data_IF_462702540430
#
_entry.id   IF_462702540430
#
_cell.length_a   1.000
_cell.length_b   1.000
_cell.length_c   1.000
_cell.angle_alpha   90.00
_cell.angle_beta   90.00
_cell.angle_gamma   90.00
#
_symmetry.space_group_name_H-M   'P 1'
#
loop_
_entity.id
_entity.type
_entity.pdbx_description
1 polymer ?
#
# COMPACT_ATOMS: atom_id res chain seq x y z
N UNK A 1 -4.53 10.44 -29.53
CA UNK A 1 -4.40 9.32 -28.49
C UNK A 1 -4.35 9.93 -27.32
N UNK A 2 -5.19 9.66 -26.35
CA UNK A 2 -5.44 9.63 -24.85
C UNK A 2 -4.09 8.64 -24.50
N UNK A 3 -3.35 8.92 -24.20
CA UNK A 3 -1.89 8.84 -23.74
C UNK A 3 -2.06 8.63 -21.85
N UNK A 4 -2.87 7.00 -21.85
CA UNK A 4 -2.42 7.06 -19.93
C UNK A 4 -1.68 6.76 -19.52
N UNK A 5 -0.53 6.01 -20.55
CA UNK A 5 0.80 6.21 -20.21
C UNK A 5 1.64 7.01 -20.30
N UNK A 6 1.50 8.38 -20.60
CA UNK A 6 2.29 9.80 -19.94
C UNK A 6 1.46 9.79 -18.84
N UNK A 7 -0.03 9.97 -18.48
CA UNK A 7 -0.58 10.22 -17.51
C UNK A 7 0.25 9.32 -16.00
N UNK A 8 0.20 7.95 -16.18
CA UNK A 8 0.49 7.67 -15.57
C UNK A 8 2.53 7.60 -15.12
N UNK A 9 2.96 8.21 -16.02
CA UNK A 9 4.41 8.04 -15.94
C UNK A 9 4.86 9.51 -15.49
N UNK A 10 3.89 10.24 -15.72
CA UNK A 10 3.64 11.67 -14.64
C UNK A 10 3.21 11.66 -13.43
N UNK A 11 2.76 9.97 -12.91
CA UNK A 11 2.25 10.14 -11.09
C UNK A 11 1.15 10.60 -11.11
N UNK A 12 0.12 10.40 -12.15
CA UNK A 12 -1.28 10.97 -11.86
C UNK A 12 -1.79 9.62 -11.44
N UNK A 13 -3.13 9.23 -10.72
CA UNK A 13 -4.12 8.40 -11.02
C UNK A 13 -5.50 8.38 -11.62
N UNK A 14 -4.95 7.67 -12.79
CA UNK A 14 -6.32 7.84 -14.19
C UNK A 14 -7.38 6.57 -14.01
N UNK A 15 -8.04 7.16 -14.16
CA UNK A 15 -9.83 6.25 -14.55
C UNK A 15 -10.26 6.56 -15.64
N UNK A 16 -10.71 5.38 -16.33
CA UNK A 16 -11.30 5.21 -17.88
C UNK A 16 -12.92 5.20 -17.59
N UNK A 17 -13.49 5.93 -18.50
CA UNK A 17 -15.01 5.70 -18.27
C UNK A 17 -15.13 4.97 -20.09
N UNK A 18 -15.97 3.54 -19.68
CA UNK A 18 -16.74 2.97 -21.16
C UNK A 18 -18.05 3.29 -20.87
N UNK A 19 -18.95 3.05 -22.04
CA UNK A 19 -20.43 3.05 -21.79
C UNK A 19 -20.69 2.03 -23.01
N UNK A 20 -21.71 1.43 -23.16
CA UNK A 20 -22.50 0.30 -23.28
C UNK A 20 -24.28 1.12 -23.80
N UNK A 21 -24.56 0.93 -24.55
CA UNK A 21 -26.13 1.14 -25.21
C UNK A 21 -26.78 -0.19 -25.16
N UNK A 22 -27.30 -0.38 -23.91
CA UNK A 22 -28.51 -1.84 -24.14
C UNK A 22 -30.19 -0.99 -24.58
N UNK A 23 -30.05 -2.42 -25.33
CA UNK A 23 -31.72 -2.36 -25.63
C UNK A 23 -32.81 -2.96 -24.77
N UNK A 24 -33.92 -2.80 -24.71
CA UNK A 24 -34.68 -2.84 -23.68
C UNK A 24 -35.09 -4.61 -22.93
N UNK A 25 -34.62 -5.58 -23.81
CA UNK A 25 -34.69 -6.43 -23.96
C UNK A 25 -33.42 -7.05 -23.57
N UNK A 26 -32.08 -6.92 -23.45
CA UNK A 26 -31.35 -6.91 -22.79
C UNK A 26 -31.27 -6.38 -21.43
N UNK A 27 -31.12 -5.35 -21.03
CA UNK A 27 -32.13 -4.32 -20.11
C UNK A 27 -32.76 -5.43 -18.70
N UNK A 28 -34.12 -6.00 -19.59
CA UNK A 28 -34.95 -6.84 -18.61
C UNK A 28 -33.99 -8.08 -18.27
N UNK A 29 -33.44 -8.55 -19.12
CA UNK A 29 -32.51 -9.83 -18.69
C UNK A 29 -31.67 -9.80 -18.11
N UNK A 30 -30.38 -8.36 -17.99
CA UNK A 30 -29.44 -8.24 -17.03
C UNK A 30 -30.19 -7.85 -15.67
N UNK A 31 -30.88 -7.66 -15.62
CA UNK A 31 -32.00 -6.88 -14.25
C UNK A 31 -32.75 -8.33 -13.79
N UNK A 32 -33.11 -9.05 -14.37
CA UNK A 32 -33.61 -10.45 -14.16
C UNK A 32 -32.41 -11.14 -13.31
N UNK A 33 -30.99 -11.19 -14.15
CA UNK A 33 -29.89 -12.01 -13.73
C UNK A 33 -29.17 -11.41 -12.30
N UNK A 34 -28.94 -10.37 -12.34
CA UNK A 34 -29.27 -9.43 -11.32
C UNK A 34 -29.52 -9.69 -9.61
N UNK A 35 -30.79 -9.23 -9.93
CA UNK A 35 -31.85 -9.76 -9.49
C UNK A 35 -31.85 -11.27 -8.15
N UNK A 36 -31.65 -12.09 -9.64
CA UNK A 36 -31.58 -13.69 -8.94
C UNK A 36 -30.11 -14.00 -8.17
N UNK A 37 -28.41 -13.23 -8.75
CA UNK A 37 -27.81 -13.00 -8.17
C UNK A 37 -27.73 -12.46 -6.68
N UNK A 38 -28.50 -11.37 -6.94
CA UNK A 38 -28.37 -11.22 -5.13
C UNK A 38 -28.95 -11.37 -3.95
N UNK A 39 -30.23 -12.04 -4.78
CA UNK A 39 -30.90 -13.28 -3.39
C UNK A 39 -30.45 -14.34 -2.96
N UNK A 40 -29.07 -15.11 -3.46
CA UNK A 40 -28.35 -15.93 -3.46
C UNK A 40 -27.77 -15.50 -1.83
N UNK A 41 -27.71 -16.40 -1.11
CA UNK A 41 -27.53 -16.46 0.11
C UNK A 41 -25.89 -16.55 0.48
N UNK A 42 -25.28 -18.08 -0.21
CA UNK A 42 -24.22 -18.41 -0.09
C UNK A 42 -23.29 -17.75 -0.99
N UNK A 43 -23.59 -17.62 -2.35
CA UNK A 43 -22.56 -16.90 -3.49
C UNK A 43 -22.77 -16.17 -4.76
N UNK A 44 -23.52 -15.21 -3.86
CA UNK A 44 -23.96 -13.79 -4.21
C UNK A 44 -22.99 -12.69 -4.59
N UNK A 45 -21.99 -12.77 -4.08
CA UNK A 45 -20.60 -11.86 -5.22
C UNK A 45 -20.08 -12.45 -6.21
N UNK A 46 -20.14 -13.58 -6.62
CA UNK A 46 -19.34 -14.93 -7.17
C UNK A 46 -20.77 -14.32 -8.51
N UNK A 47 -21.64 -14.66 -8.35
CA UNK A 47 -22.46 -14.61 -9.46
C UNK A 47 -23.04 -13.54 -9.81
N UNK A 48 -22.75 -12.32 -8.95
CA UNK A 48 -22.52 -10.92 -9.39
C UNK A 48 -21.57 -10.85 -10.39
N UNK A 49 -20.13 -11.18 -10.00
CA UNK A 49 -19.32 -11.09 -10.79
C UNK A 49 -19.17 -11.41 -11.92
N UNK A 50 -20.15 -12.82 -12.08
CA UNK A 50 -19.98 -13.25 -13.54
C UNK A 50 -21.10 -12.56 -14.71
N UNK A 51 -22.13 -12.26 -13.63
CA UNK A 51 -23.15 -11.48 -14.14
C UNK A 51 -22.56 -9.90 -15.23
N UNK A 52 -22.21 -9.67 -14.28
CA UNK A 52 -21.80 -8.24 -14.36
C UNK A 52 -20.80 -8.04 -15.62
N UNK A 53 -19.66 -9.32 -15.56
CA UNK A 53 -18.68 -9.51 -16.31
C UNK A 53 -19.16 -10.11 -18.37
N UNK A 54 -20.61 -10.36 -17.81
CA UNK A 54 -21.27 -10.57 -18.82
C UNK A 54 -21.62 -8.86 -19.91
N UNK A 55 -21.95 -8.17 -19.07
CA UNK A 55 -22.72 -7.03 -19.28
C UNK A 55 -21.86 -6.29 -20.18
N UNK A 56 -20.39 -5.92 -19.09
CA UNK A 56 -19.04 -5.33 -19.11
C UNK A 56 -18.24 -5.88 -20.11
N UNK A 57 -19.12 -6.18 -21.64
CA UNK A 57 -18.11 -6.29 -22.46
C UNK A 57 -18.54 -5.53 -23.79
N UNK A 58 -17.25 -5.24 -24.66
CA UNK A 58 -17.62 -4.13 -25.99
C UNK A 58 -17.82 -3.14 -25.60
N UNK A 59 -17.29 -2.16 -24.56
CA UNK A 59 -17.97 -1.10 -24.39
C UNK A 59 -16.85 0.17 -25.13
N UNK A 60 -17.67 1.02 -25.61
CA UNK A 60 -17.35 2.28 -26.08
C UNK A 60 -16.31 2.84 -25.26
N UNK A 61 -15.12 3.14 -25.23
CA UNK A 61 -14.23 3.95 -24.73
C UNK A 61 -14.73 5.73 -24.83
N UNK A 62 -15.63 6.13 -23.29
CA UNK A 62 -15.52 7.54 -23.17
C UNK A 62 -14.63 8.35 -23.50
N UNK A 63 -13.26 8.20 -22.42
CA UNK A 63 -12.13 9.10 -22.12
C UNK A 63 -12.02 8.56 -21.12
N UNK A 64 -10.78 9.50 -20.60
CA UNK A 64 -10.05 9.55 -18.91
C UNK A 64 -9.73 10.24 -18.62
N UNK A 65 -10.12 10.26 -16.83
CA UNK A 65 -9.65 11.46 -16.31
C UNK A 65 -8.22 11.21 -15.41
N UNK A 66 -7.21 12.07 -15.49
CA UNK A 66 -6.00 11.69 -14.23
C UNK A 66 -6.29 13.15 -13.51
N UNK A 67 -6.06 12.32 -12.36
CA UNK A 67 -5.81 13.09 -10.96
C UNK A 67 -4.53 13.44 -10.03
N UNK A 68 -4.13 14.58 -9.91
CA UNK A 68 -2.97 14.38 -9.04
C UNK A 68 -3.29 14.11 -7.73
N UNK A 69 -2.23 12.92 -6.89
CA UNK A 69 -2.62 13.02 -5.49
C UNK A 69 -1.42 14.10 -4.98
N UNK A 70 -2.06 15.13 -4.43
CA UNK A 70 -1.22 16.22 -3.71
C UNK A 70 -1.23 15.45 -2.28
N UNK A 71 0.33 15.84 -2.00
CA UNK A 71 0.45 15.82 -0.37
C UNK A 71 -0.16 17.02 0.51
N UNK A 72 -0.45 16.73 1.26
CA UNK A 72 -0.68 17.66 2.41
C UNK A 72 -0.15 18.63 2.48
N UNK A 73 -0.12 19.92 3.16
CA UNK A 73 0.77 20.98 2.88
C UNK A 73 1.65 20.52 4.38
N UNK A 74 3.11 20.67 4.24
CA UNK A 74 4.16 20.71 5.23
C UNK A 74 4.31 19.06 5.38
N UNK A 75 3.77 18.42 4.64
CA UNK A 75 4.31 16.96 4.99
C UNK A 75 5.77 17.02 4.86
N UNK A 76 6.24 17.19 3.37
CA UNK A 76 7.51 17.32 3.12
C UNK A 76 8.80 17.72 4.58
N UNK A 77 8.09 18.61 4.71
CA UNK A 77 9.44 18.88 6.35
C UNK A 77 8.73 18.61 7.53
N UNK A 78 7.45 17.61 7.62
CA UNK A 78 7.56 17.03 8.81
C UNK A 78 8.08 16.08 8.60
N UNK A 79 8.61 15.21 7.62
CA UNK A 79 9.29 13.79 7.15
C UNK A 79 10.62 13.80 7.37
N UNK A 80 11.05 15.32 6.99
CA UNK A 80 12.25 15.74 7.51
C UNK A 80 12.52 15.92 9.25
N UNK A 81 11.53 16.76 9.40
CA UNK A 81 11.71 16.64 11.33
C UNK A 81 11.91 15.74 12.06
N UNK A 82 10.70 14.44 11.40
CA UNK A 82 10.82 13.35 11.75
C UNK A 82 11.99 12.60 11.98
N UNK A 83 12.88 12.58 10.53
CA UNK A 83 13.94 11.49 10.71
C UNK A 83 14.86 12.80 10.78
N UNK A 84 15.22 13.94 11.23
CA UNK A 84 16.34 14.58 11.88
C UNK A 84 16.25 14.28 13.19
N UNK A 85 14.97 13.92 14.34
CA UNK A 85 15.14 13.36 15.37
C UNK A 85 15.31 11.99 15.57
N UNK A 86 15.83 11.40 14.05
CA UNK A 86 15.68 9.77 14.49
C UNK A 86 15.17 8.96 14.39
N UNK A 87 13.59 9.57 13.80
CA UNK A 87 12.74 8.37 13.44
C UNK A 87 13.08 7.90 12.48
N UNK A 88 12.51 6.47 12.46
CA UNK A 88 12.36 5.82 11.08
C UNK A 88 11.38 5.90 10.17
N UNK A 89 11.31 6.20 9.14
CA UNK A 89 9.75 6.93 8.65
C UNK A 89 9.78 5.55 7.48
N UNK A 90 8.67 4.81 7.54
CA UNK A 90 7.56 3.89 7.16
C UNK A 90 6.48 4.31 5.73
N UNK A 91 6.61 3.90 4.70
CA UNK A 91 5.24 4.43 3.68
C UNK A 91 4.44 2.85 3.65
N UNK A 92 3.12 2.52 3.91
CA UNK A 92 2.44 1.44 3.58
C UNK A 92 1.20 1.81 2.96
N UNK A 93 1.44 1.04 1.80
CA UNK A 93 0.18 1.69 0.84
C UNK A 93 0.03 0.55 0.21
N UNK A 94 -1.78 0.54 -0.01
CA UNK A 94 -2.09 -0.94 -1.55
C UNK A 94 -1.74 -0.03 -2.76
N UNK A 95 -1.08 1.04 -3.23
CA UNK A 95 -0.60 1.27 -4.40
C UNK A 95 0.16 0.49 -5.16
N UNK A 96 0.33 0.67 -6.71
CA UNK A 96 1.42 0.17 -7.30
C UNK A 96 2.44 0.77 -7.23
N UNK A 97 3.36 -0.01 -7.25
CA UNK A 97 5.07 0.59 -6.96
C UNK A 97 5.22 1.89 -7.29
N UNK A 98 5.19 2.45 -8.66
CA UNK A 98 5.47 3.47 -8.75
C UNK A 98 4.71 4.94 -8.75
N UNK A 99 3.48 4.37 -7.98
CA UNK A 99 2.70 5.67 -7.23
C UNK A 99 3.54 6.03 -5.90
N UNK A 100 3.44 4.71 -5.46
CA UNK A 100 4.62 4.61 -4.24
C UNK A 100 6.05 5.50 -4.08
N UNK A 101 6.58 5.03 -4.76
CA UNK A 101 7.83 5.89 -5.68
C UNK A 101 7.34 7.03 -5.83
N UNK A 102 6.60 7.76 -6.26
CA UNK A 102 6.25 8.88 -6.74
C UNK A 102 6.03 9.65 -5.75
N UNK A 103 5.48 9.27 -5.11
CA UNK A 103 4.78 9.83 -3.64
C UNK A 103 6.33 9.96 -2.31
N UNK A 104 6.92 8.79 -2.19
CA UNK A 104 8.19 8.77 -1.52
C UNK A 104 9.06 10.19 -2.29
N UNK A 105 9.25 10.15 -3.08
CA UNK A 105 9.91 11.53 -3.68
C UNK A 105 9.46 12.88 -3.60
N UNK A 106 8.04 13.16 -3.72
CA UNK A 106 7.20 14.16 -3.65
C UNK A 106 7.37 14.24 -1.51
N UNK A 107 7.19 13.43 -0.81
CA UNK A 107 7.30 13.71 0.15
C UNK A 107 8.88 13.92 0.70
N UNK A 108 9.79 13.67 0.13
CA UNK A 108 11.22 14.08 0.18
C UNK A 108 11.50 12.46 1.15
N UNK A 109 10.58 11.94 1.34
CA UNK A 109 11.07 10.17 1.79
C UNK A 109 12.72 9.76 0.96
N UNK A 110 12.49 9.91 -0.01
CA UNK A 110 13.29 9.83 -1.27
C UNK A 110 14.06 10.88 -1.91
N UNK A 111 15.38 10.94 -1.95
CA UNK A 111 16.19 11.83 -2.34
C UNK A 111 17.24 11.48 -3.27
N UNK A 112 17.11 12.67 -4.57
CA UNK A 112 18.10 11.79 -5.22
C UNK A 112 19.43 11.16 -5.15
N UNK A 113 20.19 11.35 -4.05
CA UNK A 113 21.55 10.52 -3.53
C UNK A 113 20.80 9.07 -2.46
N UNK A 114 19.83 8.59 -2.64
CA UNK A 114 19.46 7.73 -2.19
C UNK A 114 19.94 6.40 -2.77
N UNK A 115 20.03 5.97 -2.54
CA UNK A 115 20.28 3.84 -2.95
C UNK A 115 18.99 3.09 -2.58
N UNK A 116 18.08 3.15 -4.10
CA UNK A 116 17.13 2.41 -3.11
C UNK A 116 17.43 0.80 -3.85
N UNK A 117 16.61 -0.16 -2.83
CA UNK A 117 16.56 -1.41 -3.44
C UNK A 117 15.69 -2.34 -3.39
N UNK A 118 15.03 -2.78 -4.32
CA UNK A 118 13.74 -3.63 -4.56
C UNK A 118 13.78 -4.86 -4.14
N UNK A 119 12.86 -5.52 -3.37
CA UNK A 119 12.42 -6.44 -2.95
C UNK A 119 11.28 -7.08 -3.51
N UNK A 120 11.20 -7.26 -4.83
CA UNK A 120 10.26 -8.43 -5.74
C UNK A 120 10.97 -9.54 -5.98
N UNK A 121 10.19 -10.55 -5.68
CA UNK A 121 10.70 -11.80 -6.07
C UNK A 121 9.59 -12.77 -6.54
N UNK A 122 9.94 -13.89 -7.07
CA UNK A 122 8.62 -14.20 -7.60
C UNK A 122 8.09 -15.69 -6.82
N UNK A 123 9.09 -16.04 -6.02
CA UNK A 123 8.69 -17.18 -5.47
C UNK A 123 9.58 -17.03 -3.76
N UNK A 124 8.92 -17.51 -2.41
CA UNK A 124 9.22 -17.26 -1.66
C UNK A 124 10.66 -17.63 -1.60
N UNK A 125 11.67 -18.55 -1.83
CA UNK A 125 12.57 -19.33 -1.81
C UNK A 125 13.51 -18.08 -2.33
N UNK A 126 13.68 -17.67 -3.50
CA UNK A 126 13.98 -16.57 -3.93
C UNK A 126 14.18 -15.46 -3.01
N UNK A 127 13.30 -14.86 -2.32
CA UNK A 127 12.95 -13.96 -1.03
C UNK A 127 14.05 -14.31 0.01
N UNK A 128 13.95 -15.51 0.23
CA UNK A 128 15.28 -15.70 1.22
C UNK A 128 16.23 -15.87 0.69
N UNK A 129 16.45 -16.53 -0.33
CA UNK A 129 18.21 -15.79 -0.55
C UNK A 129 18.59 -15.08 -0.83
N UNK A 130 17.89 -14.08 -1.54
CA UNK A 130 17.86 -12.37 -1.68
C UNK A 130 18.02 -11.49 -0.36
N UNK A 131 17.27 -11.93 0.46
CA UNK A 131 17.18 -11.42 1.60
C UNK A 131 19.09 -11.94 2.50
N UNK A 132 19.39 -13.02 2.57
CA UNK A 132 20.74 -13.81 3.24
C UNK A 132 21.61 -12.78 2.23
N UNK A 133 21.43 -12.44 1.06
CA UNK A 133 22.53 -12.00 0.33
C UNK A 133 23.03 -10.74 0.57
N UNK A 134 21.37 -9.88 0.88
CA UNK A 134 21.92 -9.00 0.92
C UNK A 134 22.57 -8.82 2.46
N UNK A 135 22.15 -9.51 3.17
CA UNK A 135 22.28 -9.54 5.02
C UNK A 135 24.20 -9.91 4.93
N UNK A 136 24.64 -10.35 3.93
CA UNK A 136 26.52 -11.59 4.11
C UNK A 136 26.92 -9.98 3.32
N UNK A 137 26.47 -9.84 2.03
CA UNK A 137 27.26 -8.93 0.73
C UNK A 137 27.49 -7.35 1.60
N UNK A 138 26.55 -6.68 2.33
CA UNK A 138 26.46 -5.22 3.23
C UNK A 138 26.27 -5.89 4.41
N UNK A 139 27.43 -5.73 5.47
CA UNK A 139 27.45 -5.40 6.79
C UNK A 139 26.31 -4.39 7.20
N UNK A 140 25.54 -4.92 8.30
CA UNK A 140 24.24 -4.49 8.70
C UNK A 140 24.45 -2.82 8.88
N UNK A 141 25.94 -2.49 9.00
CA UNK A 141 26.63 -1.31 9.33
C UNK A 141 27.02 -0.47 8.03
N UNK A 142 26.88 -1.07 6.84
CA UNK A 142 27.41 -0.50 5.50
C UNK A 142 25.50 0.23 5.27
N UNK A 143 24.49 -0.89 5.58
CA UNK A 143 23.46 -0.14 5.59
C UNK A 143 22.55 1.09 6.17
N UNK A 144 23.34 1.00 7.15
CA UNK A 144 23.48 2.59 7.79
C UNK A 144 23.96 3.74 7.74
N UNK A 145 24.31 3.65 6.52
CA UNK A 145 24.90 4.71 5.80
C UNK A 145 23.57 5.53 5.49
N UNK A 146 23.69 6.84 5.91
CA UNK A 146 22.55 7.41 5.06
C UNK A 146 21.81 7.50 4.10
N UNK A 147 20.84 7.25 3.41
CA UNK A 147 20.40 7.46 2.00
C UNK A 147 20.10 5.93 1.93
N UNK A 148 20.21 4.90 2.51
CA UNK A 148 19.41 3.85 1.93
C UNK A 148 18.04 2.97 1.93
N UNK A 149 17.03 2.92 1.33
CA UNK A 149 15.73 3.16 1.49
C UNK A 149 15.62 1.60 0.57
N UNK A 150 14.90 0.64 1.21
CA UNK A 150 14.31 -0.47 0.81
C UNK A 150 12.48 -0.39 0.53
N UNK A 151 12.20 -1.19 -0.45
CA UNK A 151 11.26 -0.77 -1.23
C UNK A 151 10.76 -2.68 -1.25
N UNK A 152 9.73 -2.81 -0.68
CA UNK A 152 9.10 -4.71 -0.46
C UNK A 152 7.56 -4.47 -1.51
N UNK A 153 6.89 -5.78 -1.90
CA UNK A 153 5.84 -5.63 -2.31
C UNK A 153 5.03 -6.75 -1.09
N UNK A 154 3.72 -6.25 -0.89
CA UNK A 154 2.64 -7.15 -0.16
C UNK A 154 3.51 -8.48 -0.44
N UNK A 155 2.80 -9.18 -1.47
CA UNK A 155 3.49 -10.38 -2.24
C UNK A 155 4.82 -10.84 -1.64
N UNK A 156 5.96 -10.14 -1.37
CA UNK A 156 6.65 -10.75 -0.80
C UNK A 156 7.17 -10.10 0.71
N UNK A 157 6.25 -9.06 1.11
CA UNK A 157 5.85 -9.22 2.70
C UNK A 157 5.14 -10.01 3.45
N UNK A 158 4.32 -10.73 2.63
CA UNK A 158 3.30 -12.35 3.14
C UNK A 158 4.53 -12.81 3.45
N UNK A 159 5.61 -13.07 2.51
CA UNK A 159 6.61 -14.58 3.04
C UNK A 159 7.61 -14.25 3.39
N UNK A 160 7.72 -12.87 3.78
CA UNK A 160 8.62 -12.35 5.01
C UNK A 160 7.97 -12.31 6.63
N UNK A 161 7.02 -12.49 6.56
CA UNK A 161 5.86 -12.50 7.78
C UNK A 161 5.48 -14.05 7.75
N UNK A 162 5.89 -15.04 7.38
CA UNK A 162 5.37 -16.41 7.04
C UNK A 162 6.19 -17.04 7.92
N UNK A 163 5.52 -17.89 9.23
CA UNK A 163 6.02 -18.65 9.71
C UNK A 163 5.29 -18.86 10.59
N UNK A 164 5.22 -20.66 11.17
CA UNK A 164 3.98 -20.76 11.77
C UNK A 164 4.13 -20.32 13.44
N UNK A 165 3.32 -19.89 13.92
CA UNK A 165 2.94 -19.24 15.11
C UNK A 165 3.78 -19.47 16.48
N UNK A 166 5.42 -19.46 16.23
CA UNK A 166 6.12 -19.40 17.37
C UNK A 166 7.29 -19.35 17.03
N UNK A 167 7.86 -19.78 16.38
CA UNK A 167 8.88 -19.83 15.29
C UNK A 167 9.46 -18.98 14.02
N UNK A 168 9.60 -17.30 14.68
CA UNK A 168 10.39 -16.61 13.69
C UNK A 168 10.99 -16.80 12.19
N UNK A 169 10.48 -16.83 11.43
CA UNK A 169 11.39 -18.16 10.04
C UNK A 169 12.62 -16.83 9.55
N UNK A 170 13.41 -17.61 8.93
CA UNK A 170 15.04 -16.67 9.08
C UNK A 170 14.30 -15.42 7.60
N UNK A 171 13.48 -15.43 7.13
CA UNK A 171 13.12 -14.21 6.36
C UNK A 171 12.68 -13.24 6.87
N UNK A 172 11.88 -13.91 8.05
CA UNK A 172 11.53 -12.69 9.27
C UNK A 172 12.48 -11.89 9.74
N UNK A 173 13.35 -13.12 10.31
CA UNK A 173 14.28 -12.47 10.90
C UNK A 173 15.48 -11.28 10.24
N UNK A 174 15.51 -11.53 8.56
CA UNK A 174 16.30 -11.11 7.60
C UNK A 174 15.45 -9.62 7.56
N UNK A 175 14.47 -10.38 7.03
CA UNK A 175 13.42 -9.23 6.48
C UNK A 175 13.86 -7.30 7.79
N UNK A 176 13.68 -8.07 9.06
CA UNK A 176 13.57 -7.29 10.74
C UNK A 176 14.79 -6.72 10.40
N UNK A 177 16.07 -7.22 10.56
CA UNK A 177 17.23 -6.90 9.96
C UNK A 177 17.74 -5.69 9.38
N UNK A 178 17.26 -6.12 7.83
CA UNK A 178 17.40 -4.73 6.97
C UNK A 178 16.29 -3.81 6.67
N UNK A 179 15.18 -4.09 6.93
CA UNK A 179 14.55 -3.07 7.63
C UNK A 179 14.84 -1.89 8.56
N UNK A 180 15.17 -2.77 9.61
CA UNK A 180 16.38 -1.80 10.56
C UNK A 180 17.43 -0.66 10.65
N UNK A 181 17.90 -1.29 8.63
CA UNK A 181 19.00 -0.93 8.70
C UNK A 181 19.03 0.31 8.04
N UNK A 182 17.55 0.18 7.03
CA UNK A 182 17.47 1.39 6.19
C UNK A 182 17.03 2.59 6.83
N UNK A 183 17.18 3.61 6.14
CA UNK A 183 16.34 4.77 6.83
C UNK A 183 15.08 5.21 6.70
N UNK A 184 14.27 4.32 5.43
CA UNK A 184 13.25 4.92 5.10
C UNK A 184 12.91 2.87 4.55
N UNK A 185 11.69 2.72 4.88
CA UNK A 185 10.76 1.43 3.82
C UNK A 185 9.55 2.31 3.17
N UNK A 186 9.55 1.57 2.18
CA UNK A 186 8.34 1.41 1.30
C UNK A 186 7.53 0.28 0.92
N UNK A 187 6.06 -0.01 1.41
CA UNK A 187 5.29 -1.25 1.54
C UNK A 187 4.67 -0.92 -0.09
N UNK A 188 4.45 -1.79 -0.71
CA UNK A 188 3.29 -1.62 -1.95
C UNK A 188 2.79 -2.42 -2.05
N UNK A 189 1.58 -2.33 -2.33
CA UNK A 189 0.31 -3.69 -2.74
C UNK A 189 0.17 -4.29 -1.29
N UNK A 190 -0.17 -3.62 -0.21
CA UNK A 190 0.02 -4.48 1.24
C UNK A 190 -1.42 -4.16 1.80
N UNK A 191 -2.12 -5.20 2.03
CA UNK A 191 -3.17 -5.51 2.56
C UNK A 191 -3.64 -4.81 4.00
N UNK A 192 -4.96 -4.45 4.54
CA UNK A 192 -4.50 -3.99 5.75
C UNK A 192 -4.28 -5.01 6.65
N UNK A 193 -4.44 -6.32 6.50
CA UNK A 193 -3.53 -7.26 8.02
C UNK A 193 -1.98 -7.22 7.80
N UNK A 194 -1.52 -6.89 6.48
CA UNK A 194 -0.28 -6.95 6.43
C UNK A 194 0.59 -5.71 6.80
N UNK A 195 -0.68 -4.31 6.90
CA UNK A 195 -0.27 -3.04 7.82
C UNK A 195 -0.23 -3.12 8.92
N UNK A 196 -1.43 -4.48 9.60
CA UNK A 196 -0.90 -4.44 11.08
C UNK A 196 -0.14 -5.21 11.63
N UNK A 197 0.40 -6.36 10.58
CA UNK A 197 1.49 -7.26 10.79
C UNK A 197 3.34 -6.77 11.28
N UNK A 198 3.02 -5.18 10.33
CA UNK A 198 4.17 -4.38 10.39
C UNK A 198 4.30 -3.44 11.37
N UNK A 199 2.86 -3.15 11.63
CA UNK A 199 3.14 -2.44 12.99
C UNK A 199 2.85 -2.86 14.47
N UNK A 200 3.07 -4.32 14.53
CA UNK A 200 3.44 -4.99 15.32
C UNK A 200 5.18 -5.34 15.69
N UNK A 201 5.64 -4.49 14.96
CA UNK A 201 6.77 -4.99 15.17
C UNK A 201 7.71 -4.95 16.28
N UNK A 202 7.79 -5.67 16.99
CA UNK A 202 8.11 -6.42 18.41
C UNK A 202 9.23 -5.52 18.70
N UNK A 203 10.54 -5.28 18.29
CA UNK A 203 11.92 -5.01 18.41
C UNK A 203 12.14 -3.67 18.81
N UNK A 204 10.73 -2.55 18.65
CA UNK A 204 10.78 -1.16 18.28
C UNK A 204 9.76 -0.65 18.64
N UNK A 205 9.64 0.29 19.25
CA UNK A 205 8.42 1.38 19.29
C UNK A 205 7.92 1.94 18.20
N UNK A 206 6.66 1.37 17.74
CA UNK A 206 5.88 2.03 16.52
C UNK A 206 4.64 2.76 17.15
N UNK A 207 4.60 3.65 16.08
CA UNK A 207 3.78 4.93 15.89
C UNK A 207 3.07 4.49 14.56
N UNK A 208 1.91 4.44 14.71
CA UNK A 208 0.86 4.25 13.46
C UNK A 208 0.00 5.92 12.53
N UNK A 209 0.04 6.12 12.45
CA UNK A 209 -0.27 7.07 11.75
C UNK A 209 -1.64 6.82 10.37
N UNK A 210 -2.74 6.90 10.16
CA UNK A 210 -4.18 6.96 9.13
C UNK A 210 -5.16 7.68 9.28
N UNK A 211 -5.97 7.65 8.08
CA UNK A 211 -7.10 8.53 8.55
C UNK A 211 -8.44 7.82 8.02
N UNK A 212 -8.59 6.35 7.37
CA UNK A 212 -9.41 5.54 6.89
C UNK A 212 -9.76 4.74 7.68
N UNK A 213 -10.99 3.55 7.12
CA UNK A 213 -11.08 2.06 7.46
C UNK A 213 -9.73 1.22 6.86
N UNK A 214 -9.07 1.27 5.97
CA UNK A 214 -7.97 0.48 6.20
C UNK A 214 -6.72 0.72 7.10
N UNK A 215 -6.81 1.45 8.01
CA UNK A 215 -5.52 2.08 8.94
C UNK A 215 -5.54 1.75 10.45
N UNK A 216 -7.14 1.12 10.13
CA UNK A 216 -7.72 0.86 11.56
C UNK A 216 -6.75 -0.14 12.57
N UNK A 217 -6.78 -1.40 11.74
CA UNK A 217 -6.13 -2.28 12.02
C UNK A 217 -4.49 -2.22 12.71
N UNK A 218 -3.69 -1.49 11.84
CA UNK A 218 -2.41 -0.74 11.78
C UNK A 218 -2.46 0.18 13.03
N UNK A 219 -3.49 1.10 13.66
CA UNK A 219 -3.66 1.94 14.30
C UNK A 219 -3.55 1.56 15.61
N UNK A 220 -4.63 0.54 15.87
CA UNK A 220 -4.72 -0.41 16.85
C UNK A 220 -3.34 -1.83 17.47
N UNK A 221 -3.09 -1.62 16.50
CA UNK A 221 -1.41 -2.62 16.41
C UNK A 221 -0.79 -1.92 17.04
N UNK A 222 -0.43 -0.83 16.75
CA UNK A 222 1.16 0.00 17.16
C UNK A 222 0.98 0.33 18.40
N UNK A 223 2.55 0.77 19.14
CA UNK A 223 2.34 1.37 20.43
C UNK A 223 1.71 2.80 20.91
N UNK A 224 1.77 3.39 19.57
CA UNK A 224 0.67 4.72 19.78
C UNK A 224 0.07 4.52 18.21
N UNK A 225 -1.49 5.10 18.27
CA UNK A 225 -2.02 5.40 16.66
C UNK A 225 -2.43 6.90 17.00
N UNK A 226 -2.11 7.31 15.65
CA UNK A 226 -2.76 8.64 15.62
C UNK A 226 -3.63 8.77 13.87
N UNK A 227 -4.82 9.19 14.39
CA UNK A 227 -6.27 9.41 13.72
C UNK A 227 -6.10 10.70 12.77
N UNK A 228 -5.48 10.52 11.55
CA UNK A 228 -5.90 12.21 11.11
C UNK A 228 -7.62 12.27 11.14
N UNK A 229 -8.31 13.39 11.32
CA UNK A 229 -9.32 13.95 11.03
C UNK A 229 -9.33 14.13 9.99
N UNK A 230 -10.20 13.25 8.68
CA UNK A 230 -10.52 13.30 7.40
C UNK A 230 -12.06 14.03 6.97
N UNK A 231 -11.89 13.60 5.61
CA UNK A 231 -13.60 13.64 5.12
C UNK A 231 -13.91 12.34 5.05
N UNK A 232 -12.57 11.30 4.46
CA UNK A 232 -13.17 9.95 4.17
C UNK A 232 -13.93 9.02 5.67
N UNK A 233 -14.39 9.82 6.69
CA UNK A 233 -14.39 9.20 7.76
C UNK A 233 -14.06 9.38 8.88
N UNK A 234 -14.57 8.54 10.17
CA UNK A 234 -14.17 8.90 11.81
C UNK A 234 -13.53 7.73 12.36
N UNK A 235 -13.56 6.67 11.21
CA UNK A 235 -13.20 5.36 12.03
C UNK A 235 -11.89 5.36 12.77
N UNK A 236 -10.33 5.84 11.58
CA UNK A 236 -9.35 5.90 12.59
C UNK A 236 -9.43 7.03 13.80
N UNK A 237 -10.05 7.87 13.76
CA UNK A 237 -9.68 8.63 14.88
C UNK A 237 -10.68 8.11 15.90
N UNK A 238 -11.63 7.36 15.58
CA UNK A 238 -12.75 6.69 16.99
C UNK A 238 -11.41 5.52 17.75
N UNK A 239 -10.51 4.83 16.89
CA UNK A 239 -10.04 3.69 17.20
C UNK A 239 -8.11 4.06 17.78
N UNK A 240 -7.95 5.60 17.65
CA UNK A 240 -7.01 6.19 17.55
C UNK A 240 -6.46 6.66 19.14
N UNK A 241 -5.21 6.72 19.61
CA UNK A 241 -4.54 7.03 20.96
C UNK A 241 -4.97 8.72 20.91
N UNK A 242 -4.53 9.09 19.48
CA UNK A 242 -4.60 10.68 19.49
C UNK A 242 -5.01 11.14 17.86
N UNK A 243 -6.13 12.12 17.93
CA UNK A 243 -6.65 12.55 17.26
C UNK A 243 -5.68 13.67 16.66
N UNK A 244 -5.53 13.69 15.10
CA UNK A 244 -4.80 15.18 14.32
C UNK A 244 -5.52 15.86 13.71
N UNK A 245 -5.53 16.78 13.21
CA UNK A 245 -6.48 17.53 12.03
C UNK A 245 -5.91 17.36 10.76
N UNK A 246 -4.45 17.13 10.56
CA UNK A 246 -3.49 16.82 9.35
C UNK A 246 -2.31 16.21 9.67
N UNK A 247 -1.61 15.81 8.85
CA UNK A 247 -0.01 15.41 8.94
C UNK A 247 0.91 16.67 9.94
N UNK A 248 1.21 17.42 9.76
CA UNK A 248 1.73 18.23 9.92
C UNK A 248 1.52 18.91 11.26
#
# INVERSE_FOLDING_TARGET
>A
MIDVDDYASAGLRTLAFGRKLLNEEEVVLAKAAINKAEKDLDNSETLLQEVYATIEKDLELLGVTAFEDRLQEGVPETIRDLRQAGLAVWILTGDKLQTALEIGKLANLIKPKDSLFTVDCETKDELIQKMRSICRKKPIDSLRKPNTIMIITGKNLKWAFDGEHEKKSDAYENFLKIASACEAVICCRVTPLQNQQVAKFTKVRTLAIGDGANDVSMIQAANVGIGISGKEGRQAVLVSDFAVPRFR
#
